data_IF_648553248704
#
_entry.id   IF_648553248704
#
_cell.length_a   1.000
_cell.length_b   1.000
_cell.length_c   1.000
_cell.angle_alpha   90.00
_cell.angle_beta   90.00
_cell.angle_gamma   90.00
#
_symmetry.space_group_name_H-M   'P 1'
#
loop_
_entity.id
_entity.type
_entity.pdbx_description
1 polymer ?
#
# COMPACT_ATOMS: atom_id res chain seq x y z
N UNK A 1 1.01 -11.15 16.91
CA UNK A 1 1.80 -12.38 17.36
C UNK A 1 3.27 -11.29 17.91
N UNK A 2 3.35 -11.91 19.11
CA UNK A 2 4.47 -11.29 19.69
C UNK A 2 5.80 -11.91 18.73
N UNK A 3 6.55 -10.98 18.49
CA UNK A 3 8.17 -11.39 17.80
C UNK A 3 9.32 -11.41 19.36
N UNK A 4 9.98 -12.46 19.23
CA UNK A 4 11.10 -12.61 20.00
C UNK A 4 12.53 -12.30 18.89
N UNK A 5 13.12 -11.36 19.22
CA UNK A 5 14.45 -11.32 18.62
C UNK A 5 15.55 -11.33 19.55
N UNK A 6 16.43 -12.52 19.31
CA UNK A 6 17.73 -12.65 19.99
C UNK A 6 18.33 -11.95 19.84
N UNK A 7 19.04 -10.96 20.95
CA UNK A 7 20.17 -10.08 20.15
C UNK A 7 21.76 -11.12 20.90
N UNK A 8 22.62 -10.31 20.09
CA UNK A 8 24.06 -11.02 20.07
C UNK A 8 24.46 -11.87 21.61
N UNK A 9 23.93 -11.43 22.42
CA UNK A 9 24.63 -11.81 24.12
C UNK A 9 23.18 -12.56 24.45
N UNK A 10 22.38 -13.27 24.07
CA UNK A 10 21.55 -13.83 23.81
C UNK A 10 20.26 -13.81 24.90
N UNK A 11 20.26 -12.79 24.79
CA UNK A 11 19.64 -11.87 25.41
C UNK A 11 17.98 -11.55 24.73
N UNK A 12 16.73 -12.65 25.13
CA UNK A 12 15.80 -12.57 24.42
C UNK A 12 14.79 -10.87 24.41
N UNK A 13 15.04 -10.02 23.36
CA UNK A 13 14.07 -9.27 22.92
C UNK A 13 12.70 -9.27 22.95
N UNK A 14 11.89 -8.98 23.28
CA UNK A 14 10.38 -8.52 23.03
C UNK A 14 10.15 -7.55 22.48
N UNK A 15 9.69 -7.49 20.75
CA UNK A 15 9.98 -6.67 20.00
C UNK A 15 8.09 -6.19 20.69
N UNK A 16 7.98 -4.87 21.09
CA UNK A 16 6.45 -4.78 21.39
C UNK A 16 5.70 -4.41 19.55
N UNK A 17 5.33 -4.82 19.30
CA UNK A 17 4.59 -4.48 17.69
C UNK A 17 3.96 -3.78 18.42
N UNK A 18 4.11 -3.03 16.43
CA UNK A 18 3.23 -1.33 16.03
C UNK A 18 2.28 -0.99 16.65
N UNK A 19 2.03 0.18 16.69
CA UNK A 19 0.58 0.49 17.22
C UNK A 19 -0.33 0.75 15.56
N UNK A 20 -0.75 -0.21 15.21
CA UNK A 20 -1.78 -0.46 14.47
C UNK A 20 -2.67 -0.85 14.52
N UNK A 21 -4.13 -0.64 14.24
CA UNK A 21 -5.47 -1.11 14.66
C UNK A 21 -4.63 -3.32 14.51
N UNK A 22 -5.79 -3.41 16.08
CA UNK A 22 -5.17 -4.96 15.73
C UNK A 22 -6.44 -5.64 14.78
N UNK A 23 -7.53 -5.15 14.77
CA UNK A 23 -8.64 -4.67 14.46
C UNK A 23 -8.39 -4.30 13.02
N UNK A 24 -9.18 -4.56 11.87
CA UNK A 24 -9.89 -3.52 10.99
C UNK A 24 -10.86 -2.21 11.23
N UNK A 25 -10.02 -1.35 10.25
CA UNK A 25 -10.82 -0.19 11.54
C UNK A 25 -11.87 0.34 9.60
N UNK A 26 -13.19 0.12 9.45
CA UNK A 26 -13.52 0.33 8.11
C UNK A 26 -14.34 1.97 8.24
N UNK A 27 -13.73 2.70 9.17
CA UNK A 27 -13.80 4.01 9.34
C UNK A 27 -12.75 4.84 8.09
N UNK A 28 -11.87 3.85 7.98
CA UNK A 28 -10.48 4.46 7.20
C UNK A 28 -10.76 5.37 5.53
N UNK A 29 -10.43 5.92 5.20
CA UNK A 29 -10.66 6.80 4.19
C UNK A 29 -10.65 5.90 3.07
N UNK A 30 -9.40 5.14 2.37
CA UNK A 30 -10.17 4.18 1.30
C UNK A 30 -10.89 3.11 1.47
N UNK A 31 -11.55 2.43 2.97
CA UNK A 31 -12.60 2.10 3.01
C UNK A 31 -13.94 2.98 2.74
N UNK A 32 -13.94 3.85 2.89
CA UNK A 32 -14.95 4.89 2.37
C UNK A 32 -15.12 5.15 0.92
N UNK A 33 -13.80 5.77 0.70
CA UNK A 33 -13.64 5.45 -0.90
C UNK A 33 -14.18 4.42 -1.88
N UNK A 34 -13.96 2.97 -1.53
CA UNK A 34 -14.56 2.00 -1.66
C UNK A 34 -16.01 1.54 -2.01
N UNK A 35 -16.37 2.27 -0.69
CA UNK A 35 -18.22 2.30 -0.90
C UNK A 35 -18.43 3.59 -1.59
N UNK A 36 -17.87 4.48 -1.90
CA UNK A 36 -18.63 5.80 -2.65
C UNK A 36 -19.02 7.00 -1.60
N UNK A 37 -18.34 6.64 -0.32
CA UNK A 37 -18.95 7.97 0.51
C UNK A 37 -17.84 8.99 0.37
N UNK A 38 -16.82 8.37 -0.20
CA UNK A 38 -15.96 9.96 -0.52
C UNK A 38 -15.49 9.63 -2.06
N UNK A 39 -15.24 10.98 -2.70
CA UNK A 39 -15.11 10.95 -4.19
C UNK A 39 -13.76 10.79 -4.48
N UNK A 40 -13.37 9.66 -4.95
CA UNK A 40 -11.54 9.84 -5.86
C UNK A 40 -11.72 10.02 -7.38
N UNK A 41 -10.42 10.18 -8.23
CA UNK A 41 -10.45 10.22 -9.31
C UNK A 41 -10.10 8.86 -9.66
N UNK A 42 -10.67 8.12 -9.78
CA UNK A 42 -10.40 6.45 -10.27
C UNK A 42 -10.11 6.56 -11.72
N UNK A 43 -9.26 5.58 -11.90
CA UNK A 43 -8.75 5.24 -13.07
C UNK A 43 -8.61 3.64 -13.28
N UNK A 44 -8.73 2.53 -12.37
CA UNK A 44 -9.61 1.24 -12.58
C UNK A 44 -9.92 0.94 -11.39
N UNK A 45 -10.83 -0.03 -11.95
CA UNK A 45 -11.76 -0.45 -11.00
C UNK A 45 -12.35 -2.01 -11.58
N UNK A 46 -11.90 -3.37 -10.40
CA UNK A 46 -12.34 -4.11 -10.73
C UNK A 46 -12.74 -5.10 -9.63
N UNK A 47 -13.17 -6.07 -9.80
CA UNK A 47 -13.41 -6.79 -8.66
C UNK A 47 -13.11 -7.07 -7.23
N UNK A 48 -11.69 -7.34 -7.67
CA UNK A 48 -10.67 -7.36 -6.45
C UNK A 48 -9.93 -6.03 -5.80
N UNK A 49 -9.89 -4.75 -7.23
CA UNK A 49 -8.90 -3.45 -6.23
C UNK A 49 -9.69 -2.34 -6.96
N UNK A 50 -8.99 -1.23 -6.70
CA UNK A 50 -9.17 0.04 -6.79
C UNK A 50 -8.15 0.80 -7.17
N UNK A 51 -7.81 1.63 -8.40
CA UNK A 51 -6.74 2.22 -8.75
C UNK A 51 -7.16 3.76 -8.61
N UNK A 52 -6.78 4.46 -8.28
CA UNK A 52 -7.08 6.31 -8.13
C UNK A 52 -5.75 6.65 -7.90
N UNK A 53 -6.24 8.29 -8.38
CA UNK A 53 -5.30 9.33 -8.87
C UNK A 53 -4.96 10.02 -6.30
N UNK A 54 -3.57 10.15 -5.95
CA UNK A 54 -3.31 10.40 -4.80
C UNK A 54 -3.93 11.69 -5.16
N UNK A 55 -4.78 12.35 -3.69
CA UNK A 55 -5.12 14.07 -3.86
C UNK A 55 -3.74 14.54 -3.34
N UNK A 56 -2.80 14.33 -2.41
CA UNK A 56 -1.41 14.35 -2.35
C UNK A 56 -0.02 14.42 -2.96
N UNK A 57 -0.17 14.30 -4.11
CA UNK A 57 0.79 13.87 -5.32
C UNK A 57 2.37 14.15 -4.92
N UNK A 58 3.06 13.14 -5.10
CA UNK A 58 4.14 13.18 -4.48
C UNK A 58 5.06 13.08 -5.76
N UNK A 59 4.79 12.98 -7.29
CA UNK A 59 4.78 12.95 -8.40
C UNK A 59 4.59 13.32 -9.23
N UNK A 60 4.50 14.05 -10.41
CA UNK A 60 3.85 14.16 -11.51
C UNK A 60 2.50 13.57 -11.66
N UNK A 61 2.75 12.00 -11.73
CA UNK A 61 2.18 10.71 -11.63
C UNK A 61 2.09 10.03 -10.14
N UNK A 62 0.84 10.10 -9.83
CA UNK A 62 1.44 9.71 -8.24
C UNK A 62 0.19 8.48 -7.96
N UNK A 63 -0.04 7.57 -8.01
CA UNK A 63 -1.80 6.86 -7.63
C UNK A 63 -1.18 5.49 -6.85
N UNK A 64 -2.93 5.19 -6.70
CA UNK A 64 -2.60 4.20 -5.49
C UNK A 64 -3.65 2.60 -5.85
N UNK A 65 -3.33 1.66 -6.07
CA UNK A 65 -3.57 0.73 -5.46
C UNK A 65 -4.53 0.04 -4.42
N UNK A 66 -5.44 -0.15 -4.29
CA UNK A 66 -6.14 -0.45 -3.13
C UNK A 66 -7.12 -2.03 -3.37
N UNK A 67 -6.69 -3.31 -2.60
CA UNK A 67 -7.47 -4.71 -2.58
C UNK A 67 -8.95 -3.96 -2.13
N UNK A 68 -10.19 -4.86 -2.65
CA UNK A 68 -11.47 -4.90 -1.97
C UNK A 68 -11.59 -5.62 -0.42
N UNK A 69 -10.57 -5.92 -0.17
CA UNK A 69 -10.38 -6.36 1.19
C UNK A 69 -10.20 -5.68 2.53
N UNK A 70 -10.47 -5.95 3.63
CA UNK A 70 -10.08 -5.36 4.55
C UNK A 70 -8.59 -5.68 4.93
N UNK A 71 -7.58 -5.25 4.50
CA UNK A 71 -6.17 -5.91 5.18
C UNK A 71 -5.74 -4.60 5.32
N UNK A 72 -5.21 -3.86 6.97
CA UNK A 72 -4.82 -2.76 7.14
C UNK A 72 -3.21 -2.83 7.07
N UNK A 73 -2.63 -3.86 7.37
CA UNK A 73 -0.90 -3.66 6.74
C UNK A 73 -0.08 -4.60 5.68
N UNK A 74 0.93 -4.78 5.15
CA UNK A 74 1.25 -5.91 4.36
C UNK A 74 1.19 -6.89 5.09
N UNK A 75 2.32 -6.31 6.77
CA UNK A 75 2.59 -7.95 7.53
C UNK A 75 1.11 -8.63 7.97
N UNK A 76 -0.40 -8.21 7.69
CA UNK A 76 -1.05 -8.18 7.95
C UNK A 76 -1.79 -9.57 6.81
N UNK A 77 -0.95 -9.42 5.72
CA UNK A 77 -1.46 -10.72 4.71
C UNK A 77 -0.93 -12.15 5.05
N UNK A 78 -1.34 -12.88 4.41
CA UNK A 78 -1.70 -14.55 4.89
C UNK A 78 -1.65 -15.05 3.11
N UNK A 79 -0.74 -16.07 3.21
CA UNK A 79 -0.42 -17.25 2.13
C UNK A 79 -1.74 -16.84 1.06
N UNK A 80 -2.87 -16.93 1.85
CA UNK A 80 -4.43 -16.71 0.99
C UNK A 80 -4.55 -15.64 0.29
N UNK A 81 -3.55 -14.48 0.91
CA UNK A 81 -3.77 -13.31 0.06
C UNK A 81 -2.36 -13.03 -1.36
N UNK A 82 -1.53 -14.28 -1.28
CA UNK A 82 -0.87 -14.30 -2.48
C UNK A 82 -1.48 -13.63 -4.09
N UNK A 83 -2.67 -14.29 -4.42
CA UNK A 83 -3.48 -14.07 -5.50
C UNK A 83 -3.65 -12.50 -5.47
N UNK A 84 -3.95 -11.91 -5.10
CA UNK A 84 -4.34 -11.01 -4.51
C UNK A 84 -3.68 -9.62 -4.49
N UNK A 85 -2.57 -9.98 -3.99
CA UNK A 85 -1.41 -9.40 -3.65
C UNK A 85 -0.81 -8.87 -5.32
N UNK A 86 -0.76 -9.96 -5.41
CA UNK A 86 0.13 -10.23 -7.25
C UNK A 86 -1.04 -9.14 -7.96
N UNK A 87 -2.09 -9.36 -8.11
CA UNK A 87 -2.97 -8.78 -8.78
C UNK A 87 -2.84 -6.97 -8.58
N UNK A 88 -2.53 -6.94 -7.34
CA UNK A 88 -2.65 -5.33 -7.14
C UNK A 88 -1.49 -4.91 -8.01
N UNK A 89 -0.26 -5.63 -7.65
CA UNK A 89 0.87 -5.58 -8.45
C UNK A 89 0.97 -5.70 -10.18
N UNK A 90 0.28 -6.10 -10.78
CA UNK A 90 -0.03 -6.17 -12.35
C UNK A 90 -0.93 -5.20 -12.53
N UNK A 91 -1.71 -5.04 -11.72
CA UNK A 91 -2.75 -3.59 -11.99
C UNK A 91 -1.57 -2.25 -12.10
N UNK A 92 -1.16 -1.97 -10.72
CA UNK A 92 -0.15 -1.19 -11.05
C UNK A 92 1.13 -0.53 -12.12
N UNK A 93 1.07 -2.37 -12.39
CA UNK A 93 2.24 -1.92 -13.48
C UNK A 93 1.25 -1.72 -15.18
N UNK A 94 -0.22 -2.21 -15.28
CA UNK A 94 -0.91 -1.73 -16.08
C UNK A 94 -1.58 -0.59 -16.42
N UNK A 95 -1.53 0.38 -15.15
CA UNK A 95 -2.13 1.00 -15.06
C UNK A 95 -1.20 2.25 -15.73
N UNK A 96 -0.16 1.50 -15.01
CA UNK A 96 1.40 2.90 -15.35
C UNK A 96 1.54 2.91 -16.67
N UNK A 97 1.13 1.58 -17.44
CA UNK A 97 1.18 1.38 -19.11
C UNK A 97 -0.22 2.30 -19.61
N UNK A 98 -0.84 2.33 -18.73
CA UNK A 98 -2.21 2.91 -19.84
C UNK A 98 -1.94 4.46 -19.60
N UNK A 99 -1.40 5.08 -18.63
CA UNK A 99 -1.02 6.17 -18.01
C UNK A 99 0.20 6.80 -18.91
N UNK A 100 0.76 5.86 -19.48
CA UNK A 100 1.94 6.13 -20.39
C UNK A 100 3.33 6.45 -19.76
N UNK A 101 3.56 6.42 -18.33
CA UNK A 101 4.80 6.49 -17.44
C UNK A 101 5.55 5.37 -17.57
N UNK A 102 5.48 4.35 -18.01
CA UNK A 102 5.93 2.71 -17.56
C UNK A 102 7.31 2.56 -18.45
N UNK A 103 7.62 3.85 -19.48
CA UNK A 103 8.74 3.46 -20.51
C UNK A 103 9.96 4.20 -19.95
N UNK A 104 9.50 5.28 -18.86
CA UNK A 104 10.27 5.94 -18.40
C UNK A 104 10.81 5.30 -16.94
N UNK A 105 9.77 4.79 -16.92
CA UNK A 105 9.84 4.02 -15.20
C UNK A 105 9.14 4.61 -13.72
N UNK A 106 8.89 3.76 -13.35
CA UNK A 106 7.84 4.34 -11.83
C UNK A 106 8.86 3.57 -10.25
N UNK A 107 8.32 4.21 -9.41
CA UNK A 107 8.85 3.57 -8.11
C UNK A 107 7.43 3.05 -7.42
N UNK A 108 7.49 1.72 -6.97
CA UNK A 108 6.27 1.12 -6.35
C UNK A 108 6.94 0.98 -5.16
N UNK A 109 5.58 1.57 -4.02
CA UNK A 109 5.90 1.67 -2.39
C UNK A 109 4.89 1.35 -1.81
N UNK A 110 5.13 0.38 -0.92
CA UNK A 110 4.39 -0.49 0.15
C UNK A 110 4.40 0.15 1.54
N UNK A 111 4.24 1.18 2.13
CA UNK A 111 4.54 1.81 3.36
C UNK A 111 3.78 0.82 4.11
N UNK A 112 4.81 -0.25 4.86
CA UNK A 112 4.08 -0.97 5.60
C UNK A 112 4.64 -0.99 7.09
N UNK A 113 2.93 -0.31 7.82
CA UNK A 113 3.26 0.22 9.79
C UNK A 113 3.87 1.71 9.59
N UNK A 114 3.53 2.23 10.64
CA UNK A 114 3.71 3.32 11.12
C UNK A 114 4.50 4.11 11.11
N UNK A 115 6.16 3.18 11.50
CA UNK A 115 7.62 3.32 10.84
C UNK A 115 8.20 3.64 9.99
N UNK A 116 7.44 3.21 9.24
CA UNK A 116 7.60 2.96 7.60
C UNK A 116 6.91 4.10 6.86
N UNK A 117 5.82 4.88 7.74
CA UNK A 117 4.89 6.08 7.20
C UNK A 117 3.85 5.74 6.51
N UNK A 118 2.83 4.97 6.55
CA UNK A 118 1.81 4.54 6.51
C UNK A 118 0.94 5.11 7.31
N UNK A 119 0.10 6.15 6.97
CA UNK A 119 -0.82 6.51 7.86
C UNK A 119 -2.37 5.85 7.07
N UNK A 120 -2.61 5.51 6.60
CA UNK A 120 -4.02 5.03 6.51
C UNK A 120 -3.74 3.42 6.27
N UNK A 121 -4.84 2.57 7.42
CA UNK A 121 -4.20 1.59 7.79
C UNK A 121 -5.65 0.06 6.81
N UNK A 122 -5.35 0.87 5.79
CA UNK A 122 -5.88 0.39 4.41
C UNK A 122 -4.66 -0.08 3.73
N UNK A 123 -4.47 -1.53 3.53
CA UNK A 123 -3.23 -1.89 2.83
C UNK A 123 -3.52 -1.01 1.26
N UNK A 124 -1.97 -0.15 0.87
CA UNK A 124 -2.23 0.46 -0.53
C UNK A 124 -0.39 0.19 -1.07
N UNK A 125 -0.55 0.48 -2.62
CA UNK A 125 0.73 0.23 -3.35
C UNK A 125 0.32 2.04 -3.91
N UNK A 126 1.84 2.67 -3.73
CA UNK A 126 1.81 4.20 -4.14
C UNK A 126 2.72 3.43 -5.69
N UNK A 127 1.88 4.11 -6.57
CA UNK A 127 2.66 4.20 -7.86
C UNK A 127 3.42 5.64 -8.14
N UNK A 128 4.71 6.09 -8.32
CA UNK A 128 5.31 6.86 -8.31
C UNK A 128 6.12 7.12 -9.82
N UNK A 129 5.92 8.46 -10.37
CA UNK A 129 6.38 8.49 -11.96
C UNK A 129 6.54 10.34 -12.31
N UNK A 130 6.84 10.23 -13.31
CA UNK A 130 7.22 11.63 -14.13
C UNK A 130 8.02 12.46 -13.81
N UNK A 131 9.32 12.11 -12.41
CA UNK A 131 10.29 12.64 -12.22
C UNK A 131 11.16 11.91 -11.63
N UNK A 132 12.32 12.10 -11.55
CA UNK A 132 13.61 10.71 -11.60
C UNK A 132 13.79 10.92 -10.39
N UNK A 133 13.56 9.49 -9.48
CA UNK A 133 12.96 9.36 -8.34
C UNK A 133 14.92 8.67 -7.58
N UNK A 134 15.30 9.61 -6.66
CA UNK A 134 16.29 9.09 -5.82
C UNK A 134 16.64 7.61 -5.77
N UNK A 135 17.79 7.17 -5.17
CA UNK A 135 18.41 5.85 -4.56
C UNK A 135 19.71 6.77 -3.61
N UNK A 136 19.47 6.70 -2.09
CA UNK A 136 18.38 5.85 -1.21
C UNK A 136 17.06 6.02 -1.21
N UNK A 137 15.95 5.33 -1.48
CA UNK A 137 14.57 5.20 -1.73
C UNK A 137 13.89 6.50 -0.50
N UNK A 138 14.75 6.69 1.07
CA UNK A 138 14.04 7.78 1.98
C UNK A 138 15.23 8.34 2.72
#
# INVERSE_FOLDING_TARGET
MKRLTLLPVGVAQVVTPHKHPLTYDPTNVFARILRGEIPAKVIHDDEHCMAFHDVTPQAPTHFLVIPKRDIATLSDATPADESLLGHLLVTAANVAKQLGVDEDGSRIVINNGAGAGQTVFHLHVHVLAGRNLAWPPG
#
